data_IF_367823539753
#
_entry.id   IF_367823539753
#
_cell.length_a   1.000
_cell.length_b   1.000
_cell.length_c   1.000
_cell.angle_alpha   90.00
_cell.angle_beta   90.00
_cell.angle_gamma   90.00
#
_symmetry.space_group_name_H-M   'P 1'
#
loop_
_entity.id
_entity.type
_entity.pdbx_description
1 polymer ?
#
# COMPACT_ATOMS: atom_id res chain seq x y z
N UNK A 1 23.86 0.36 18.40
CA UNK A 1 22.92 0.43 17.27
C UNK A 1 23.98 0.65 16.45
N UNK A 2 24.09 -0.77 15.15
CA UNK A 2 24.98 -1.01 13.81
C UNK A 2 24.17 -0.22 12.83
N UNK A 3 24.44 1.18 12.51
CA UNK A 3 24.26 1.12 11.34
C UNK A 3 24.91 0.67 10.17
N UNK A 4 24.65 -0.03 9.29
CA UNK A 4 25.18 -0.92 8.30
C UNK A 4 24.65 0.06 6.72
N UNK A 5 25.35 0.55 6.41
CA UNK A 5 25.20 1.58 5.19
C UNK A 5 24.85 0.40 3.31
N UNK A 6 23.87 0.02 3.36
CA UNK A 6 23.83 -0.73 2.02
C UNK A 6 24.39 0.40 0.68
N UNK A 7 25.52 0.03 0.52
CA UNK A 7 26.44 0.76 -1.11
C UNK A 7 26.10 -0.73 -1.68
N UNK A 8 25.57 -0.71 -2.30
CA UNK A 8 25.51 -1.80 -3.73
C UNK A 8 26.05 -1.57 -5.30
N UNK A 9 27.29 -1.00 -5.73
CA UNK A 9 27.67 -0.90 -6.94
C UNK A 9 27.11 -1.64 -7.80
N UNK A 10 26.20 -1.05 -9.05
CA UNK A 10 25.82 -2.26 -10.22
C UNK A 10 26.58 -1.91 -10.75
N UNK A 11 27.50 -3.20 -11.19
CA UNK A 11 28.48 -3.54 -12.46
C UNK A 11 27.63 -3.47 -13.81
N UNK A 12 28.47 -2.62 -14.93
CA UNK A 12 28.29 -2.21 -16.07
C UNK A 12 27.73 -3.79 -17.03
N UNK A 13 27.90 -4.93 -16.39
CA UNK A 13 27.34 -6.36 -17.24
C UNK A 13 26.02 -6.31 -16.69
N UNK A 14 25.22 -6.34 -15.73
CA UNK A 14 24.08 -6.36 -15.00
C UNK A 14 22.96 -5.23 -16.10
N UNK A 15 23.40 -4.60 -16.70
CA UNK A 15 22.68 -3.59 -17.07
C UNK A 15 22.51 -4.13 -19.01
N UNK A 16 23.30 -4.66 -19.60
CA UNK A 16 23.05 -5.16 -20.72
C UNK A 16 22.12 -6.53 -20.89
N UNK A 17 22.25 -7.13 -19.66
CA UNK A 17 20.65 -8.41 -19.16
C UNK A 17 19.55 -7.92 -19.15
N UNK A 18 19.36 -6.63 -18.77
CA UNK A 18 18.24 -6.35 -18.89
C UNK A 18 17.40 -5.11 -20.70
N UNK A 19 18.12 -5.37 -21.46
CA UNK A 19 18.01 -4.59 -22.50
C UNK A 19 17.64 -3.13 -22.66
N UNK A 20 18.20 -2.69 -21.56
CA UNK A 20 18.43 -1.19 -21.81
C UNK A 20 19.36 -0.05 -22.70
N UNK A 21 19.27 0.65 -23.18
CA UNK A 21 20.46 1.25 -24.18
C UNK A 21 21.04 2.23 -23.05
N UNK A 22 22.13 2.62 -23.19
CA UNK A 22 23.07 3.18 -21.74
C UNK A 22 22.59 5.22 -22.34
N UNK A 23 22.18 5.37 -23.32
CA UNK A 23 21.78 6.84 -23.61
C UNK A 23 20.62 6.77 -22.70
N UNK A 24 20.24 6.70 -22.24
CA UNK A 24 18.74 7.01 -21.60
C UNK A 24 18.82 6.97 -20.04
N UNK A 25 20.02 6.82 -19.63
CA UNK A 25 20.55 7.07 -18.33
C UNK A 25 20.94 8.03 -17.84
N UNK A 26 21.19 8.81 -18.39
CA UNK A 26 21.88 10.37 -17.85
C UNK A 26 21.10 11.39 -17.59
N UNK A 27 19.75 11.38 -17.87
CA UNK A 27 19.02 12.47 -17.80
C UNK A 27 17.78 12.28 -16.66
N UNK A 28 17.75 10.69 -15.98
CA UNK A 28 16.80 10.16 -15.49
C UNK A 28 17.26 9.37 -14.03
N UNK A 29 18.09 9.92 -13.85
CA UNK A 29 19.12 9.06 -13.03
C UNK A 29 18.80 8.03 -11.38
N UNK A 30 18.19 9.32 -10.78
CA UNK A 30 17.72 8.94 -9.70
C UNK A 30 16.11 7.94 -8.99
N UNK A 31 15.61 7.67 -9.82
CA UNK A 31 14.43 6.90 -9.47
C UNK A 31 14.84 5.54 -10.99
N UNK A 32 14.98 5.40 -12.12
CA UNK A 32 15.46 4.96 -12.08
C UNK A 32 16.22 3.77 -11.74
N UNK A 33 17.62 4.12 -10.76
CA UNK A 33 18.27 3.43 -10.03
C UNK A 33 17.53 2.52 -8.38
N UNK A 34 16.52 3.50 -8.11
CA UNK A 34 15.79 2.49 -7.15
C UNK A 34 15.02 1.41 -7.48
N UNK A 35 14.11 1.33 -8.47
CA UNK A 35 13.68 0.16 -9.07
C UNK A 35 14.53 -0.80 -10.30
N UNK A 36 15.86 0.11 -10.63
CA UNK A 36 16.66 -1.51 -11.67
C UNK A 36 17.28 -2.04 -10.18
N UNK A 37 17.76 -1.64 -9.02
CA UNK A 37 18.49 -1.86 -7.62
C UNK A 37 17.41 -3.25 -6.97
N UNK A 38 16.30 -3.05 -7.12
CA UNK A 38 15.60 -4.10 -6.51
C UNK A 38 15.10 -5.15 -7.61
N UNK A 39 15.61 -4.52 -9.04
CA UNK A 39 15.16 -5.56 -9.95
C UNK A 39 16.36 -6.80 -10.19
N UNK A 40 17.60 -5.94 -9.67
CA UNK A 40 19.14 -6.95 -9.83
C UNK A 40 19.08 -7.33 -8.37
N UNK A 41 18.89 -7.47 -7.69
CA UNK A 41 18.75 -7.67 -6.38
C UNK A 41 18.10 -9.43 -6.47
N UNK A 42 16.61 -9.49 -7.49
CA UNK A 42 16.21 -10.35 -7.17
C UNK A 42 16.41 -11.29 -8.12
N UNK A 43 16.86 -10.96 -9.01
CA UNK A 43 17.48 -12.13 -10.12
C UNK A 43 18.99 -13.01 -9.51
N UNK A 44 19.11 -13.06 -8.75
CA UNK A 44 20.25 -14.23 -8.20
C UNK A 44 19.93 -14.89 -7.14
N UNK A 45 18.57 -15.84 -7.30
CA UNK A 45 18.67 -17.00 -6.68
C UNK A 45 19.24 -18.21 -7.43
N UNK A 46 20.72 -18.34 -6.87
CA UNK A 46 21.44 -19.09 -7.34
C UNK A 46 20.62 -20.64 -7.11
N UNK A 47 20.53 -21.48 -8.93
CA UNK A 47 20.89 -22.92 -8.91
C UNK A 47 22.42 -23.40 -8.55
N UNK A 48 22.02 -24.07 -7.10
CA UNK A 48 23.16 -24.54 -6.56
C UNK A 48 22.64 -25.57 -5.38
N UNK A 49 21.99 -26.35 -5.07
CA UNK A 49 22.13 -27.21 -4.19
C UNK A 49 21.29 -28.99 -4.14
N UNK A 50 21.43 -29.68 -4.54
CA UNK A 50 20.71 -31.24 -4.85
C UNK A 50 21.04 -31.93 -3.58
N UNK A 51 20.31 -31.43 -2.55
CA UNK A 51 20.50 -31.93 -1.23
C UNK A 51 20.06 -31.59 0.20
N UNK A 52 19.38 -30.70 0.61
CA UNK A 52 18.84 -30.40 1.80
C UNK A 52 17.68 -29.73 1.04
N UNK A 53 16.51 -29.99 1.38
CA UNK A 53 15.55 -29.16 1.55
C UNK A 53 15.60 -28.35 3.31
N UNK A 54 16.00 -27.08 2.50
CA UNK A 54 16.27 -25.78 3.62
C UNK A 54 14.82 -25.82 3.98
N UNK A 55 14.47 -26.09 5.67
CA UNK A 55 13.55 -25.60 5.72
C UNK A 55 12.80 -24.00 5.22
N UNK A 56 11.95 -24.05 4.89
CA UNK A 56 11.77 -22.70 4.58
C UNK A 56 11.01 -21.94 5.19
N UNK A 57 12.23 -20.79 5.71
CA UNK A 57 11.76 -19.69 7.07
C UNK A 57 10.63 -18.95 6.61
N UNK A 58 9.27 -19.77 7.50
CA UNK A 58 7.88 -19.06 7.37
C UNK A 58 8.04 -17.76 8.10
N UNK A 59 8.38 -17.16 7.25
CA UNK A 59 9.39 -15.36 7.52
C UNK A 59 7.76 -14.47 6.92
N UNK A 60 6.49 -14.76 6.62
CA UNK A 60 5.90 -14.04 6.54
C UNK A 60 5.49 -13.12 7.40
N UNK A 61 4.86 -13.29 8.78
CA UNK A 61 4.43 -12.98 9.63
C UNK A 61 5.40 -12.25 10.39
N UNK A 62 6.56 -12.57 10.29
CA UNK A 62 7.44 -11.70 11.22
C UNK A 62 8.15 -10.52 9.66
N UNK A 63 8.03 -10.74 8.12
CA UNK A 63 7.92 -9.45 7.40
C UNK A 63 6.46 -8.42 7.61
N UNK A 64 5.62 -8.95 7.85
CA UNK A 64 4.19 -8.25 7.74
C UNK A 64 4.55 -7.38 8.98
N UNK A 65 4.98 -7.80 10.00
CA UNK A 65 5.18 -7.06 11.97
C UNK A 65 5.81 -5.81 11.25
N UNK A 66 6.38 -5.50 10.21
CA UNK A 66 7.33 -4.44 10.01
C UNK A 66 6.77 -3.24 9.36
N UNK A 67 5.28 -3.75 8.56
CA UNK A 67 4.76 -2.49 7.77
C UNK A 67 4.51 -0.75 8.73
N UNK A 68 5.02 -1.21 10.47
CA UNK A 68 4.76 -0.34 11.32
C UNK A 68 6.13 0.47 10.80
N UNK A 69 7.73 0.52 10.26
CA UNK A 69 8.70 0.75 10.10
C UNK A 69 8.74 1.88 8.91
N UNK A 70 7.85 1.74 8.11
CA UNK A 70 7.47 2.40 6.72
C UNK A 70 6.34 3.55 7.35
N UNK A 71 7.06 4.34 6.82
CA UNK A 71 6.58 5.75 6.82
C UNK A 71 5.61 5.88 5.80
N UNK A 72 4.73 6.73 6.00
CA UNK A 72 4.00 7.28 4.54
C UNK A 72 3.87 8.38 4.49
N UNK A 73 3.49 9.64 3.31
CA UNK A 73 3.36 11.17 3.55
C UNK A 73 5.16 11.20 3.12
N UNK A 74 6.07 10.95 2.91
CA UNK A 74 7.60 10.99 3.42
C UNK A 74 7.72 12.07 2.51
N UNK A 75 6.99 12.73 1.54
CA UNK A 75 7.45 13.83 1.10
C UNK A 75 6.94 15.19 1.80
N UNK A 76 5.87 15.30 2.58
CA UNK A 76 5.26 16.12 2.96
C UNK A 76 5.83 16.11 4.76
N UNK A 77 5.57 17.45 5.40
CA UNK A 77 5.51 17.56 6.67
C UNK A 77 4.67 17.35 7.16
N UNK A 78 4.60 16.10 8.19
CA UNK A 78 3.68 15.77 9.12
C UNK A 78 3.71 16.48 10.48
N UNK A 79 2.33 16.63 11.31
CA UNK A 79 2.46 16.80 12.52
C UNK A 79 1.96 15.26 13.16
N UNK A 80 1.53 14.53 12.95
CA UNK A 80 1.45 13.48 13.43
C UNK A 80 1.65 12.47 12.40
N UNK A 81 2.68 11.55 12.81
CA UNK A 81 3.29 10.47 11.82
C UNK A 81 1.98 9.37 11.98
N UNK A 82 2.57 9.05 10.93
CA UNK A 82 1.58 7.70 9.59
C UNK A 82 2.36 6.63 9.48
N UNK A 83 2.45 5.10 10.11
CA UNK A 83 2.97 4.33 9.19
C UNK A 83 2.41 3.35 8.41
N UNK A 84 2.57 2.21 7.71
CA UNK A 84 1.66 1.59 6.41
C UNK A 84 1.12 0.69 7.59
N UNK A 85 0.98 0.23 8.57
CA UNK A 85 0.40 -1.07 9.58
C UNK A 85 -0.78 -0.14 10.38
N UNK A 86 -0.59 1.23 10.55
CA UNK A 86 -1.33 1.79 10.96
C UNK A 86 -2.54 2.31 10.04
N UNK A 87 -2.24 2.78 9.12
CA UNK A 87 -2.48 3.05 7.47
C UNK A 87 -3.84 1.65 6.82
N UNK A 88 -3.04 0.65 6.56
CA UNK A 88 -3.73 -0.60 6.79
C UNK A 88 -4.95 -1.14 7.45
N UNK A 89 -4.73 -1.18 9.04
CA UNK A 89 -5.77 -1.15 10.14
C UNK A 89 -6.66 -0.12 9.72
N UNK A 90 -6.86 1.15 9.73
CA UNK A 90 -7.59 2.09 9.15
C UNK A 90 -8.28 1.74 7.93
N UNK A 91 -7.59 1.55 6.89
CA UNK A 91 -8.31 0.72 5.61
C UNK A 91 -9.34 -0.11 5.98
N UNK A 92 -8.94 -1.17 6.62
CA UNK A 92 -9.77 -2.00 7.20
C UNK A 92 -10.69 -2.15 7.52
N UNK A 93 -10.89 -1.03 8.60
CA UNK A 93 -12.17 -0.75 9.30
C UNK A 93 -12.94 0.35 8.39
N UNK A 94 -12.84 0.85 7.57
CA UNK A 94 -13.32 1.61 6.53
C UNK A 94 -13.98 1.06 5.64
N UNK A 95 -13.32 -0.36 5.26
CA UNK A 95 -13.31 -1.20 4.02
C UNK A 95 -14.60 -1.83 4.35
N UNK A 96 -14.52 -2.26 5.82
CA UNK A 96 -15.67 -3.33 6.61
C UNK A 96 -16.62 -2.39 6.59
N UNK A 97 -16.64 -1.37 6.85
CA UNK A 97 -18.05 -0.04 6.90
C UNK A 97 -18.42 0.04 5.77
N UNK A 98 -17.80 0.11 4.67
CA UNK A 98 -18.42 0.34 3.37
C UNK A 98 -19.02 -0.85 2.64
N UNK A 99 -18.23 -2.09 3.04
CA UNK A 99 -19.21 -3.50 3.00
C UNK A 99 -20.33 -3.18 3.44
N UNK A 100 -20.86 -3.14 5.01
CA UNK A 100 -21.82 -3.34 5.72
C UNK A 100 -22.67 -2.34 5.23
N UNK A 101 -22.10 -0.90 4.85
CA UNK A 101 -23.83 0.13 4.06
C UNK A 101 -23.72 -0.46 3.11
N UNK A 102 -23.09 -1.36 2.38
CA UNK A 102 -23.69 -1.63 0.50
C UNK A 102 -24.53 -2.80 0.84
N UNK A 103 -24.25 -3.80 2.01
CA UNK A 103 -25.03 -4.93 1.99
C UNK A 103 -26.16 -4.24 2.65
N UNK A 104 -26.23 -4.22 4.26
CA UNK A 104 -27.44 -3.87 5.14
C UNK A 104 -27.93 -2.70 4.43
N UNK A 105 -27.53 -1.85 4.13
CA UNK A 105 -28.48 0.12 4.03
C UNK A 105 -28.72 -0.17 2.01
N UNK A 106 -27.35 -0.73 1.61
CA UNK A 106 -28.44 -0.96 -0.01
C UNK A 106 -28.90 -1.44 -0.64
N UNK A 107 -28.70 -2.87 0.37
CA UNK A 107 -29.44 -3.75 -0.17
C UNK A 107 -28.56 -5.01 -1.52
N UNK A 108 -27.00 -4.42 -1.42
CA UNK A 108 -26.36 -4.55 -2.49
C UNK A 108 -25.59 -6.13 -1.82
N UNK A 109 -24.67 -7.45 -2.35
CA UNK A 109 -24.83 -8.46 -1.74
C UNK A 109 -22.75 -8.42 -1.76
N UNK A 110 -22.37 -8.19 -0.81
CA UNK A 110 -21.30 -8.25 -0.21
C UNK A 110 -20.25 -9.20 0.70
N UNK A 111 -19.30 -9.55 0.42
CA UNK A 111 -18.50 -10.25 1.35
C UNK A 111 -17.74 -9.11 2.38
N UNK A 112 -18.34 -8.78 3.29
CA UNK A 112 -17.92 -7.94 3.71
C UNK A 112 -16.10 -8.01 5.07
N UNK A 113 -16.29 -9.79 4.99
CA UNK A 113 -15.42 -9.75 6.08
C UNK A 113 -14.29 -10.09 4.76
N UNK A 114 -14.03 -10.31 3.86
CA UNK A 114 -13.23 -10.56 2.34
C UNK A 114 -12.82 -9.03 2.30
N UNK A 115 -13.48 -8.15 2.54
CA UNK A 115 -12.96 -6.43 2.29
C UNK A 115 -12.09 -6.02 3.43
N UNK A 116 -12.43 -6.62 4.60
CA UNK A 116 -11.63 -6.39 5.67
C UNK A 116 -10.04 -6.78 5.56
N UNK A 117 -9.85 -8.17 5.32
CA UNK A 117 -8.64 -9.06 5.42
C UNK A 117 -8.09 -8.53 3.88
N UNK A 118 -8.83 -8.10 2.49
CA UNK A 118 -7.91 -7.41 1.99
C UNK A 118 -7.31 -6.34 1.80
N UNK A 119 -7.77 -5.65 2.44
CA UNK A 119 -7.43 -4.40 2.90
C UNK A 119 -6.68 -4.32 4.02
N UNK A 120 -6.15 -5.38 5.07
CA UNK A 120 -5.14 -5.47 5.70
C UNK A 120 -3.84 -5.81 5.22
N UNK A 121 -3.87 -6.08 4.03
CA UNK A 121 -2.72 -6.50 3.34
C UNK A 121 -2.36 -6.17 1.74
N UNK A 122 -3.60 -5.19 1.71
CA UNK A 122 -3.29 -4.44 0.46
C UNK A 122 -1.94 -3.34 -0.34
N UNK A 123 -1.62 -2.98 1.54
CA UNK A 123 0.21 -2.61 0.33
C UNK A 123 1.20 -3.55 1.30
N UNK A 124 1.00 -4.81 1.75
CA UNK A 124 2.10 -5.54 2.36
C UNK A 124 3.36 -5.86 1.32
N UNK A 125 2.83 -4.97 0.04
CA UNK A 125 4.38 -5.54 -0.78
C UNK A 125 5.27 -4.10 -0.74
N UNK A 126 4.63 -3.12 0.37
CA UNK A 126 5.63 -1.49 0.64
C UNK A 126 6.57 -2.21 1.34
N UNK A 127 6.62 -2.99 2.22
CA UNK A 127 7.59 -4.08 3.28
C UNK A 127 8.86 -4.22 2.26
N UNK A 128 9.39 -4.01 1.32
CA UNK A 128 10.10 -4.84 0.35
C UNK A 128 10.47 -3.29 -0.97
N UNK A 129 9.40 -2.85 -0.93
CA UNK A 129 9.55 -1.66 -1.83
C UNK A 129 9.52 -0.32 -0.93
N UNK A 130 8.89 0.14 -0.23
CA UNK A 130 8.76 0.75 0.45
C UNK A 130 7.42 2.00 -0.07
N UNK A 131 6.81 2.95 0.60
CA UNK A 131 5.67 3.78 0.41
C UNK A 131 6.46 4.60 -0.52
N UNK A 132 5.59 4.42 -2.18
CA UNK A 132 6.24 5.64 -2.91
C UNK A 132 5.61 6.43 -3.10
N UNK A 133 5.54 7.55 -2.80
CA UNK A 133 4.95 8.90 -3.19
C UNK A 133 4.09 8.99 -4.45
N UNK A 134 2.53 8.87 -4.14
CA UNK A 134 1.56 9.40 -5.71
C UNK A 134 2.27 9.74 -6.46
N UNK A 135 2.46 11.03 -6.76
CA UNK A 135 3.31 11.78 -7.59
C UNK A 135 4.40 11.21 -8.43
N UNK A 136 4.93 10.22 -7.83
CA UNK A 136 5.90 9.62 -8.58
C UNK A 136 5.32 8.21 -9.41
N UNK A 137 4.47 7.71 -8.66
CA UNK A 137 4.03 6.21 -9.15
C UNK A 137 3.37 6.98 -10.14
N UNK A 138 2.64 8.13 -10.21
CA UNK A 138 1.56 7.78 -11.56
C UNK A 138 2.39 8.80 -12.81
N UNK A 139 3.53 9.03 -12.33
CA UNK A 139 4.36 10.43 -12.94
C UNK A 139 3.87 9.44 -14.52
N UNK A 140 4.16 8.68 -15.37
CA UNK A 140 4.26 8.44 -16.94
C UNK A 140 3.35 6.76 -16.29
N UNK A 141 3.20 6.12 -17.72
CA UNK A 141 2.73 5.13 -18.16
C UNK A 141 3.52 4.00 -17.47
N UNK A 142 4.89 4.72 -17.73
CA UNK A 142 6.02 3.90 -18.13
C UNK A 142 6.72 3.43 -16.75
N UNK A 143 6.67 4.20 -15.75
CA UNK A 143 7.13 4.42 -14.20
C UNK A 143 6.24 3.46 -13.67
N UNK A 144 4.59 3.83 -13.83
CA UNK A 144 3.92 3.03 -13.34
C UNK A 144 3.51 1.48 -13.46
N UNK A 145 3.67 1.14 -14.63
CA UNK A 145 3.67 -0.52 -15.53
C UNK A 145 5.29 -1.43 -14.59
N UNK A 146 6.19 -0.52 -14.82
CA UNK A 146 7.69 -0.45 -13.86
C UNK A 146 7.41 -1.23 -12.80
N UNK A 147 6.57 -0.15 -12.22
CA UNK A 147 6.50 -0.10 -9.83
C UNK A 147 5.15 -1.64 -9.98
N UNK A 148 4.23 -1.13 -10.78
CA UNK A 148 3.07 -2.72 -10.83
C UNK A 148 4.02 -3.83 -10.91
N UNK A 149 5.47 -4.10 -11.53
CA UNK A 149 5.86 -5.62 -11.29
C UNK A 149 6.86 -5.61 -10.78
N UNK A 150 6.99 -4.42 -10.04
CA UNK A 150 8.02 -4.82 -8.37
C UNK A 150 7.04 -4.80 -7.34
N UNK A 151 5.83 -4.54 -7.58
CA UNK A 151 4.90 -4.65 -6.22
C UNK A 151 4.62 -6.07 -6.56
N UNK A 152 4.07 -6.72 -8.01
CA UNK A 152 4.28 -8.02 -7.84
C UNK A 152 4.83 -8.82 -7.63
N UNK A 153 6.16 -8.37 -7.98
CA UNK A 153 7.81 -9.56 -7.29
C UNK A 153 7.23 -9.82 -6.13
N UNK A 154 6.87 -8.69 -5.26
CA UNK A 154 7.33 -8.64 -3.92
C UNK A 154 5.81 -9.17 -3.29
N UNK A 155 5.02 -9.29 -3.74
CA UNK A 155 3.52 -10.04 -3.22
C UNK A 155 4.27 -11.10 -3.50
N UNK A 156 4.64 -11.76 -5.13
CA UNK A 156 5.15 -13.12 -4.65
C UNK A 156 6.25 -13.90 -3.98
N UNK A 157 6.84 -13.06 -3.75
CA UNK A 157 8.20 -12.90 -2.63
C UNK A 157 7.85 -13.26 -1.33
N UNK A 158 6.80 -12.66 -0.92
CA UNK A 158 6.00 -12.62 0.36
C UNK A 158 5.31 -13.81 0.17
N UNK A 159 4.29 -13.87 -0.87
CA UNK A 159 3.57 -15.52 -0.64
C UNK A 159 4.53 -16.70 -0.59
N UNK A 160 5.55 -16.81 -1.13
CA UNK A 160 6.44 -17.67 -0.87
C UNK A 160 7.25 -18.10 0.52
N UNK A 161 6.85 -17.12 0.98
CA UNK A 161 7.62 -17.19 2.39
C UNK A 161 6.51 -17.74 3.57
N UNK A 162 5.19 -18.50 2.84
CA UNK A 162 4.26 -19.26 3.85
C UNK A 162 4.32 -20.35 3.48
N UNK A 163 4.15 -21.41 4.32
CA UNK A 163 3.70 -23.02 4.02
C UNK A 163 2.90 -22.92 3.02
N UNK A 164 3.58 -24.12 2.00
CA UNK A 164 2.26 -24.55 0.67
C UNK A 164 1.00 -24.20 0.68
N UNK A 165 0.64 -25.39 1.90
CA UNK A 165 -1.03 -25.40 2.20
C UNK A 165 -1.55 -23.95 2.45
N UNK A 166 -1.13 -22.90 3.31
CA UNK A 166 -1.72 -21.57 3.11
C UNK A 166 -1.54 -20.52 2.08
N UNK A 167 -0.57 -21.07 0.95
CA UNK A 167 -0.34 -19.95 0.13
C UNK A 167 -1.61 -19.52 -1.07
N UNK A 168 -2.73 -20.81 -1.24
CA UNK A 168 -3.67 -20.63 -1.65
C UNK A 168 -4.70 -19.80 -1.40
N UNK A 169 -4.76 -19.85 0.03
CA UNK A 169 -5.79 -18.81 1.24
C UNK A 169 -5.10 -17.36 0.48
N UNK A 170 -4.10 -17.06 1.00
CA UNK A 170 -3.04 -15.80 0.92
C UNK A 170 -3.57 -15.31 -0.94
N UNK A 171 -3.07 -16.29 -1.63
CA UNK A 171 -2.43 -15.49 -3.36
C UNK A 171 -3.52 -14.33 -3.66
N UNK A 172 -5.14 -14.51 -3.44
CA UNK A 172 -6.02 -13.84 -3.98
C UNK A 172 -5.75 -12.26 -3.46
N UNK A 173 -5.82 -12.55 -1.67
CA UNK A 173 -5.75 -11.43 -1.14
C UNK A 173 -4.34 -10.27 -1.42
N UNK A 174 -3.18 -11.21 -1.56
CA UNK A 174 -1.54 -10.54 -1.85
C UNK A 174 -1.43 -9.86 -3.32
N UNK A 175 -1.97 -10.77 -4.24
CA UNK A 175 -1.47 -10.33 -5.42
C UNK A 175 -2.80 -9.45 -6.07
N UNK A 176 -4.11 -9.02 -5.37
CA UNK A 176 -5.51 -8.30 -5.67
C UNK A 176 -6.27 -9.36 -6.96
N UNK A 177 -5.86 -10.45 -6.87
CA UNK A 177 -7.17 -11.45 -7.90
C UNK A 177 -8.38 -11.78 -6.68
N UNK A 178 -8.77 -10.33 -6.50
CA UNK A 178 -9.75 -10.66 -6.22
C UNK A 178 -11.05 -9.65 -6.52
N UNK A 179 -12.32 -9.86 -6.69
CA UNK A 179 -13.60 -9.34 -7.05
C UNK A 179 -13.33 -8.30 -7.34
N UNK A 180 -13.51 -7.83 -8.46
CA UNK A 180 -13.59 -6.14 -9.17
C UNK A 180 -14.32 -5.25 -7.86
N UNK A 181 -15.48 -5.85 -7.69
CA UNK A 181 -15.80 -4.87 -6.74
C UNK A 181 -15.66 -4.46 -4.95
N UNK A 182 -14.92 -5.75 -4.60
CA UNK A 182 -14.52 -6.02 -3.37
C UNK A 182 -12.83 -4.77 -3.89
N UNK A 183 -12.34 -5.21 -4.50
CA UNK A 183 -10.99 -3.91 -5.11
C UNK A 183 -11.11 -2.49 -4.96
N UNK A 184 -12.14 -2.47 -5.64
CA UNK A 184 -12.88 -0.99 -5.64
C UNK A 184 -13.45 -0.39 -4.50
N UNK A 185 -14.09 -1.01 -3.90
CA UNK A 185 -14.25 -1.05 -2.05
C UNK A 185 -13.29 -0.77 -1.61
N UNK A 186 -12.10 -1.40 -1.25
CA UNK A 186 -11.34 -1.23 -0.76
C UNK A 186 -10.05 -0.23 -0.92
N UNK A 187 -9.99 0.33 -2.76
CA UNK A 187 -9.41 1.55 -3.01
C UNK A 187 -10.22 2.55 -2.28
N UNK A 188 -11.52 2.35 -2.46
CA UNK A 188 -12.07 4.04 -1.73
C UNK A 188 -12.32 3.79 -0.06
N UNK A 189 -11.48 3.01 0.08
CA UNK A 189 -11.37 2.94 1.59
C UNK A 189 -9.91 3.41 2.26
N UNK A 190 -9.48 2.78 1.04
CA UNK A 190 -7.96 3.80 1.08
C UNK A 190 -7.53 4.64 0.82
N UNK A 191 -8.67 5.73 -0.10
CA UNK A 191 -8.73 6.88 -0.36
C UNK A 191 -9.39 7.83 0.79
N UNK A 192 -10.29 7.27 1.43
CA UNK A 192 -10.97 7.22 2.39
C UNK A 192 -10.01 8.09 3.68
N UNK A 193 -9.36 6.52 3.86
CA UNK A 193 -8.37 6.78 5.02
C UNK A 193 -7.33 8.27 4.90
N UNK A 194 -6.81 8.33 3.84
CA UNK A 194 -5.84 9.41 3.50
C UNK A 194 -6.60 10.48 3.60
N UNK A 195 -8.00 10.94 3.29
CA UNK A 195 -9.16 11.97 3.56
C UNK A 195 -8.88 12.31 5.08
N UNK A 196 -9.31 11.32 6.10
CA UNK A 196 -9.61 11.84 7.33
C UNK A 196 -7.67 11.86 7.57
N UNK A 197 -6.82 11.51 7.59
CA UNK A 197 -5.59 12.16 7.62
C UNK A 197 -5.11 13.51 7.02
N UNK A 198 -5.84 13.71 5.92
CA UNK A 198 -6.19 15.44 5.67
C UNK A 198 -6.38 16.19 6.51
N UNK A 199 -8.08 15.60 7.15
CA UNK A 199 -8.23 16.40 7.93
C UNK A 199 -7.69 16.88 9.23
N UNK A 200 -7.05 15.68 9.75
CA UNK A 200 -6.40 15.44 11.36
C UNK A 200 -5.43 16.64 11.41
N UNK A 201 -4.13 16.26 10.04
CA UNK A 201 -3.36 17.35 9.70
C UNK A 201 -3.96 18.71 9.79
N UNK A 202 -5.22 19.34 9.01
CA UNK A 202 -5.55 20.61 8.80
C UNK A 202 -5.82 21.06 10.30
N UNK A 203 -6.50 19.88 11.11
CA UNK A 203 -6.71 20.23 12.44
C UNK A 203 -5.90 20.52 13.45
N UNK A 204 -4.62 20.20 13.44
CA UNK A 204 -3.46 20.36 14.24
C UNK A 204 -2.80 21.71 13.34
N UNK A 205 -3.60 22.36 12.36
CA UNK A 205 -2.96 24.08 12.20
C UNK A 205 -2.04 23.62 10.75
N UNK A 206 -1.74 22.25 9.97
CA UNK A 206 -1.15 21.82 8.91
C UNK A 206 -1.61 21.99 7.81
N UNK A 207 -1.54 23.29 7.09
CA UNK A 207 -1.73 23.91 5.82
C UNK A 207 -1.04 23.17 4.46
N UNK A 208 0.22 22.35 5.04
CA UNK A 208 0.28 21.51 3.64
C UNK A 208 -0.19 20.28 3.17
N UNK A 209 -1.14 19.95 3.69
CA UNK A 209 -2.24 18.93 3.45
C UNK A 209 -3.92 19.43 3.00
N UNK A 210 -3.76 21.21 2.53
CA UNK A 210 -4.76 21.41 1.82
C UNK A 210 -5.18 21.02 0.74
N UNK A 211 -4.04 21.09 -0.18
CA UNK A 211 -4.10 20.49 -1.47
C UNK A 211 -4.46 19.20 -2.11
N UNK A 212 -3.80 18.10 -0.84
CA UNK A 212 -4.13 16.55 -1.06
C UNK A 212 -5.87 16.27 -0.48
N UNK A 213 -6.24 17.37 0.86
CA UNK A 213 -7.39 16.96 1.27
C UNK A 213 -8.45 17.23 0.20
N UNK A 214 -8.64 18.28 -0.34
CA UNK A 214 -9.42 18.90 -1.42
C UNK A 214 -9.17 17.83 -2.68
N UNK A 215 -8.37 17.09 -3.02
CA UNK A 215 -7.93 16.21 -4.55
C UNK A 215 -8.84 14.95 -4.08
N UNK A 216 -8.20 14.53 -2.60
CA UNK A 216 -8.67 13.29 -2.12
C UNK A 216 -10.52 13.03 -2.03
N UNK A 217 -10.77 14.51 -1.62
CA UNK A 217 -12.44 14.20 -1.25
C UNK A 217 -12.90 14.25 -2.84
N UNK A 218 -12.43 15.05 -3.87
CA UNK A 218 -12.60 14.86 -5.17
C UNK A 218 -12.99 13.48 -5.75
N UNK A 219 -11.16 13.14 -5.85
CA UNK A 219 -11.19 11.59 -5.83
C UNK A 219 -12.29 10.78 -5.47
N UNK A 220 -12.83 10.91 -4.29
CA UNK A 220 -13.77 9.84 -3.10
C UNK A 220 -15.11 10.18 -4.21
N UNK A 221 -15.85 11.22 -4.27
CA UNK A 221 -17.07 11.31 -4.95
C UNK A 221 -16.98 11.18 -6.79
N UNK A 222 -15.44 11.04 -7.54
CA UNK A 222 -15.32 10.79 -8.59
C UNK A 222 -15.50 9.00 -8.88
N UNK A 223 -15.13 8.30 -7.72
CA UNK A 223 -15.91 6.99 -7.35
C UNK A 223 -17.19 6.59 -7.88
N UNK A 224 -18.43 7.16 -7.29
CA UNK A 224 -19.77 7.37 -7.68
C UNK A 224 -20.44 6.26 -7.01
N UNK A 225 -19.64 5.90 -6.06
CA UNK A 225 -20.12 4.58 -4.52
C UNK A 225 -21.43 5.29 -3.70
N UNK A 226 -22.32 4.49 -4.01
CA UNK A 226 -23.48 5.16 -2.59
C UNK A 226 -22.77 5.10 -1.48
N UNK A 227 -22.32 3.92 -0.83
CA UNK A 227 -21.60 3.31 0.21
C UNK A 227 -20.50 4.73 0.73
N UNK A 228 -19.50 5.13 -0.34
CA UNK A 228 -18.95 5.87 -0.22
C UNK A 228 -19.42 7.33 -0.13
N UNK A 229 -20.47 8.18 -0.71
CA UNK A 229 -21.41 9.28 -0.02
C UNK A 229 -22.19 8.91 1.33
N UNK A 230 -22.44 7.51 1.56
CA UNK A 230 -23.40 7.61 2.70
C UNK A 230 -22.33 7.76 3.82
N UNK A 231 -21.07 6.80 3.62
CA UNK A 231 -19.95 7.28 4.37
C UNK A 231 -19.48 8.65 4.87
N UNK A 232 -19.38 9.73 4.05
CA UNK A 232 -18.73 11.06 4.13
C UNK A 232 -19.92 11.86 4.64
N UNK A 233 -21.35 11.38 4.17
CA UNK A 233 -22.11 12.16 4.77
C UNK A 233 -22.50 11.95 6.59
N UNK A 234 -21.85 10.86 7.03
CA UNK A 234 -22.94 10.35 8.22
C UNK A 234 -21.71 10.22 9.18
N UNK A 235 -20.85 10.01 9.15
CA UNK A 235 -19.13 9.57 9.69
C UNK A 235 -18.39 10.99 9.54
N UNK A 236 -17.62 11.17 8.05
CA UNK A 236 -16.63 12.39 8.24
C UNK A 236 -17.05 13.22 8.86
N UNK A 237 -18.20 14.00 9.47
CA UNK A 237 -18.34 14.98 10.28
C UNK A 237 -17.88 15.00 11.38
N UNK A 238 -17.31 13.50 11.99
CA UNK A 238 -17.15 13.10 13.73
C UNK A 238 -15.84 13.56 13.57
N UNK A 239 -15.11 13.13 12.30
CA UNK A 239 -13.97 13.70 12.65
C UNK A 239 -12.97 15.03 12.67
N UNK A 240 -14.09 15.82 12.41
CA UNK A 240 -14.27 17.29 13.23
C UNK A 240 -13.99 17.52 14.43
N UNK A 241 -14.35 16.83 15.26
CA UNK A 241 -15.09 16.91 16.88
C UNK A 241 -13.51 17.08 17.57
N UNK A 242 -14.07 17.36 18.71
CA UNK A 242 -12.80 16.96 19.20
C UNK A 242 -13.29 15.98 20.53
N UNK A 243 -12.39 15.66 21.51
CA UNK A 243 -12.67 14.07 22.15
C UNK A 243 -14.32 14.27 23.21
N UNK A 244 -14.30 15.79 23.54
CA UNK A 244 -15.26 15.97 24.21
C UNK A 244 -16.79 16.32 23.45
N UNK A 245 -16.66 16.42 22.29
CA UNK A 245 -17.61 16.19 21.59
C UNK A 245 -18.00 14.88 20.91
N UNK A 246 -17.08 13.54 20.61
CA UNK A 246 -17.69 12.67 20.44
C UNK A 246 -18.12 11.64 21.26
N UNK A 247 -19.32 12.29 21.96
CA UNK A 247 -19.91 11.59 22.55
C UNK A 247 -19.42 11.11 23.95
N UNK A 248 -20.47 11.83 25.21
CA UNK A 248 -19.70 11.20 26.30
C UNK A 248 -19.77 9.79 26.83
N UNK A 249 -18.56 9.52 26.76
CA UNK A 249 -18.39 8.15 27.59
C UNK A 249 -18.51 8.19 28.96
N UNK A 250 -20.10 8.22 29.48
CA UNK A 250 -20.59 8.37 30.70
C UNK A 250 -20.76 7.24 31.43
#
# INVERSE_FOLDING_TARGET
MIIIPYRLAVRNKDVKAAGLQTDDIQNKGKIKTAALNFAAGCGKISRHDKGTVKAMDNDFFALISRMRYIERWSLMRNSIRENVQEHSHMVAVIAHALGVIRRDILGIPCDVNACAAVALYHDASEILTGDLPTPIKYHDDEIMSAYRRVEKLASDKLLGMLPEELQGAFAPILNGETERELHDLVKAADKMSAYIKCIEERKAGNNEFASAEKQTLAALHAYNMPEVEYFIGHFIPAFEKTLDELGSIE
#
